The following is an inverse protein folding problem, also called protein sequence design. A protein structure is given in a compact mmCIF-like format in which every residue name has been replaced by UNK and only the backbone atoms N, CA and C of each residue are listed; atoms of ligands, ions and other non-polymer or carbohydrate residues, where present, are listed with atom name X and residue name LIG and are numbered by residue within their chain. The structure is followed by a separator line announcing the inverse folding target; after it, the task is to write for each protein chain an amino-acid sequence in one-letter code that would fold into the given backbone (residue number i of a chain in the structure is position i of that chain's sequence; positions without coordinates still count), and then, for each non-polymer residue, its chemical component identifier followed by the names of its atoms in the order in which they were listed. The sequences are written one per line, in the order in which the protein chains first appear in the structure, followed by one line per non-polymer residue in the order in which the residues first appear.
data_IF_007433204494
#
_entry.id   IF_007433204494
#
_cell.length_a   1.000
_cell.length_b   1.000
_cell.length_c   1.000
_cell.angle_alpha   90.00
_cell.angle_beta   90.00
_cell.angle_gamma   90.00
#
_symmetry.space_group_name_H-M   'P 1'
#
loop_
_entity.id
_entity.type
_entity.pdbx_description
1 polymer ?
#
# COMPACT_ATOMS: atom_id res chain seq x y z
N UNK A 1 -14.09 11.55 1.10
CA UNK A 1 -13.16 11.17 2.21
C UNK A 1 -12.14 11.27 1.68
N UNK A 2 -10.75 11.88 1.42
CA UNK A 2 -9.72 11.79 0.79
C UNK A 2 -8.82 10.98 2.37
N UNK A 3 -8.49 9.65 1.61
CA UNK A 3 -7.83 8.88 2.63
C UNK A 3 -6.56 9.75 3.30
N UNK A 4 -5.97 10.05 4.21
CA UNK A 4 -4.32 10.37 4.40
C UNK A 4 -3.62 9.19 4.35
N UNK A 5 -2.73 9.66 3.91
CA UNK A 5 -1.66 8.40 4.02
C UNK A 5 -0.70 8.19 4.86
N UNK A 6 -0.97 6.80 6.07
CA UNK A 6 -0.34 7.31 6.89
C UNK A 6 0.50 6.31 6.90
N UNK A 7 2.01 6.46 6.80
CA UNK A 7 3.00 5.79 6.27
C UNK A 7 3.39 4.56 7.97
N UNK A 8 2.80 3.83 8.42
CA UNK A 8 2.92 2.92 9.51
C UNK A 8 4.36 1.88 8.97
N UNK A 9 4.82 1.66 10.10
CA UNK A 9 6.13 0.95 10.19
C UNK A 9 7.30 1.53 9.10
N UNK A 10 7.62 2.51 9.54
CA UNK A 10 8.47 3.53 9.07
C UNK A 10 10.17 3.11 9.29
N UNK A 11 11.36 2.87 8.65
CA UNK A 11 12.51 2.42 9.58
C UNK A 11 13.29 3.79 8.39
N UNK A 12 14.07 4.48 9.36
CA UNK A 12 15.36 5.80 8.55
C UNK A 12 16.62 5.24 9.46
N UNK A 13 17.43 5.00 8.20
CA UNK A 13 18.58 5.34 8.62
C UNK A 13 19.95 5.83 7.91
N UNK A 14 20.79 6.46 8.17
CA UNK A 14 21.60 7.27 7.57
C UNK A 14 22.30 8.29 8.71
N UNK A 15 23.28 9.13 8.02
CA UNK A 15 24.12 10.25 8.37
C UNK A 15 23.46 10.99 8.00
N UNK A 16 22.62 11.71 8.83
CA UNK A 16 21.77 12.89 9.40
C UNK A 16 22.61 13.97 9.86
N UNK A 17 23.76 13.96 10.08
CA UNK A 17 24.36 15.24 10.43
C UNK A 17 23.67 16.17 11.74
N UNK A 18 22.59 15.13 12.83
CA UNK A 18 21.99 15.58 13.48
C UNK A 18 22.20 16.90 13.96
N UNK A 19 23.25 17.15 14.82
CA UNK A 19 23.82 18.38 15.38
C UNK A 19 23.80 19.39 14.66
N UNK A 20 24.28 20.10 13.15
CA UNK A 20 24.15 20.76 12.09
C UNK A 20 21.60 20.89 11.69
N UNK A 21 21.20 20.14 12.23
CA UNK A 21 20.02 20.43 11.97
C UNK A 21 19.21 19.65 13.42
N UNK A 22 19.36 19.69 14.65
CA UNK A 22 19.35 19.36 15.71
C UNK A 22 17.60 19.77 15.78
N UNK A 23 16.64 20.66 15.91
CA UNK A 23 15.75 21.16 15.80
C UNK A 23 14.79 20.54 14.90
N UNK A 24 15.23 20.62 13.53
CA UNK A 24 14.75 19.72 12.37
C UNK A 24 14.56 17.97 12.86
N UNK A 25 15.50 17.90 13.33
CA UNK A 25 15.06 16.35 14.16
C UNK A 25 14.10 15.81 15.16
N UNK A 26 14.44 16.76 16.17
CA UNK A 26 13.78 17.02 16.79
C UNK A 26 12.03 17.09 16.75
N UNK A 27 11.88 17.83 15.93
CA UNK A 27 10.90 17.94 15.28
C UNK A 27 10.22 16.47 14.53
N UNK A 28 11.03 16.06 13.63
CA UNK A 28 10.51 15.11 13.16
C UNK A 28 10.16 13.49 14.12
N UNK A 29 11.13 13.73 14.99
CA UNK A 29 10.98 12.43 16.13
C UNK A 29 9.37 12.70 16.65
N UNK A 30 9.17 14.22 16.95
CA UNK A 30 8.15 14.52 17.99
C UNK A 30 6.66 14.16 16.95
N UNK A 31 6.92 14.71 16.11
CA UNK A 31 5.57 15.43 15.11
C UNK A 31 5.26 14.09 14.67
N UNK A 32 6.25 13.15 13.96
CA UNK A 32 6.14 11.96 13.68
C UNK A 32 5.66 10.29 14.42
N UNK A 33 5.94 10.33 16.19
CA UNK A 33 5.65 9.83 16.70
C UNK A 33 7.27 8.82 16.53
N UNK A 34 8.32 9.37 16.17
CA UNK A 34 9.55 8.14 15.39
C UNK A 34 10.30 8.29 16.96
N UNK A 35 10.89 6.94 17.30
CA UNK A 35 12.14 6.97 18.72
C UNK A 35 13.62 6.57 17.34
N UNK A 36 14.71 7.22 18.13
CA UNK A 36 15.62 6.74 17.55
C UNK A 36 16.17 5.53 18.62
N UNK A 37 16.68 4.73 17.92
CA UNK A 37 17.37 3.62 18.83
C UNK A 37 18.70 2.99 18.88
N UNK A 38 19.57 4.53 18.56
CA UNK A 38 20.97 4.43 18.74
C UNK A 38 21.16 5.60 20.16
N UNK A 39 21.54 4.29 21.16
CA UNK A 39 21.58 5.57 22.33
C UNK A 39 23.56 5.24 22.61
N UNK A 40 24.30 5.49 21.86
CA UNK A 40 25.58 5.43 21.73
C UNK A 40 26.34 6.16 20.72
N UNK A 41 27.48 6.58 20.33
CA UNK A 41 28.51 7.07 20.18
C UNK A 41 28.41 6.42 18.83
N UNK A 42 28.37 6.82 17.59
CA UNK A 42 28.58 6.23 16.59
C UNK A 42 29.97 7.34 15.49
N UNK A 43 30.62 7.75 15.99
CA UNK A 43 31.71 8.51 15.56
C UNK A 43 32.87 8.50 16.83
N UNK A 44 34.19 8.19 16.69
CA UNK A 44 35.35 7.90 17.49
C UNK A 44 34.97 9.32 18.30
N UNK A 45 34.93 10.65 17.97
CA UNK A 45 34.79 11.59 19.05
C UNK A 45 33.98 11.66 19.90
N UNK A 46 33.21 10.83 20.05
CA UNK A 46 31.77 10.70 20.66
C UNK A 46 30.59 11.60 20.49
N UNK A 47 30.70 11.56 19.13
CA UNK A 47 29.50 12.02 18.56
C UNK A 47 28.43 11.22 18.08
N UNK A 48 27.14 10.97 17.54
CA UNK A 48 26.18 10.25 17.66
C UNK A 48 25.48 11.00 16.23
N UNK A 49 25.74 10.41 15.03
CA UNK A 49 25.71 11.46 14.17
C UNK A 49 24.86 10.38 13.18
N UNK A 50 24.36 8.97 12.56
CA UNK A 50 23.89 7.90 12.62
C UNK A 50 22.77 7.19 12.76
N UNK A 51 21.66 7.97 12.98
CA UNK A 51 20.70 7.67 13.97
C UNK A 51 20.14 6.53 13.19
N UNK A 52 19.02 5.43 13.69
CA UNK A 52 18.66 4.41 13.37
C UNK A 52 16.58 4.56 13.90
N UNK A 53 15.53 5.66 13.04
CA UNK A 53 14.44 6.09 13.49
C UNK A 53 13.17 5.04 13.01
N UNK A 54 12.49 4.82 13.96
CA UNK A 54 11.31 4.27 13.23
C UNK A 54 10.23 4.51 14.11
N UNK A 55 9.20 4.29 13.99
CA UNK A 55 7.88 4.28 14.24
C UNK A 55 7.23 3.16 15.37
N UNK A 56 8.46 2.35 15.38
CA UNK A 56 7.66 0.60 15.38
C UNK A 56 8.07 0.23 17.08
N UNK A 57 7.58 -0.57 17.61
CA UNK A 57 6.93 -0.70 18.78
C UNK A 57 8.45 -0.85 19.58
N UNK A 58 8.43 -0.15 20.87
CA UNK A 58 9.25 -1.01 21.79
C UNK A 58 9.95 -2.38 22.11
N UNK A 59 11.25 -2.84 21.66
CA UNK A 59 12.01 -3.96 21.65
C UNK A 59 11.74 -4.42 19.91
N UNK A 60 11.20 -3.68 19.19
CA UNK A 60 11.22 -4.58 17.72
C UNK A 60 12.61 -4.20 17.18
N UNK A 61 13.09 -3.11 17.51
CA UNK A 61 14.31 -2.46 16.89
C UNK A 61 15.18 -2.97 18.13
N UNK A 62 16.94 -3.10 17.67
CA UNK A 62 17.85 -3.36 18.88
C UNK A 62 18.77 -2.72 18.17
N UNK A 63 19.85 -1.74 17.87
CA UNK A 63 21.02 -1.30 17.90
C UNK A 63 21.92 -1.91 18.69
N UNK A 64 23.14 -2.17 18.08
CA UNK A 64 24.56 -1.61 18.54
C UNK A 64 25.90 -1.85 17.93
N UNK A 65 26.83 -1.02 18.32
CA UNK A 65 27.85 -0.60 17.96
C UNK A 65 28.85 -1.76 17.07
N UNK A 66 29.36 -1.70 15.90
CA UNK A 66 30.58 -2.94 15.40
C UNK A 66 31.47 -2.96 15.89
N UNK A 67 32.22 -1.42 16.11
CA UNK A 67 33.74 -0.92 15.55
C UNK A 67 33.61 0.21 14.51
N UNK A 68 34.89 0.56 14.48
CA UNK A 68 35.15 1.20 13.55
C UNK A 68 35.55 0.42 11.91
N UNK A 69 34.56 0.57 10.51
CA UNK A 69 34.78 -0.18 9.72
C UNK A 69 36.26 0.25 8.98
N UNK A 70 37.21 0.15 9.01
CA UNK A 70 38.68 -0.29 8.26
C UNK A 70 39.31 1.32 9.33
N UNK A 71 39.11 2.05 8.19
CA UNK A 71 39.94 3.61 8.67
C UNK A 71 39.22 4.75 9.01
N UNK A 72 37.66 4.25 8.66
CA UNK A 72 36.67 5.18 8.96
C UNK A 72 36.85 5.92 10.81
N UNK A 73 36.44 7.14 10.91
CA UNK A 73 36.04 7.90 11.76
C UNK A 73 34.71 7.34 12.26
N UNK A 74 33.93 6.80 11.81
CA UNK A 74 32.56 6.56 11.90
C UNK A 74 33.02 4.90 12.56
N UNK A 75 31.84 4.55 13.49
CA UNK A 75 31.38 3.26 13.93
C UNK A 75 30.10 2.43 12.82
N UNK A 76 30.56 1.36 13.13
CA UNK A 76 29.18 0.77 12.09
C UNK A 76 27.87 0.64 13.11
N UNK A 77 26.68 0.78 12.83
CA UNK A 77 25.32 0.73 13.63
C UNK A 77 24.88 -0.69 12.88
N UNK A 78 25.07 -1.83 14.39
CA UNK A 78 24.02 -2.77 13.46
C UNK A 78 22.84 -2.85 14.00
N UNK A 79 21.50 -3.07 13.42
CA UNK A 79 20.63 -2.79 13.73
C UNK A 79 19.66 -4.53 13.39
N UNK A 80 18.92 -4.54 14.22
CA UNK A 80 18.01 -5.68 14.41
C UNK A 80 16.60 -5.42 14.67
N UNK A 81 16.04 -5.65 13.69
CA UNK A 81 14.53 -5.50 13.37
C UNK A 81 13.17 -6.96 13.96
N UNK A 82 12.92 -7.17 14.81
CA UNK A 82 11.94 -8.37 14.58
C UNK A 82 10.54 -8.13 14.36
N UNK A 83 10.55 -8.32 12.93
CA UNK A 83 9.38 -8.43 12.25
C UNK A 83 8.54 -9.88 12.63
N UNK A 84 7.61 -9.42 13.24
CA UNK A 84 6.67 -11.18 13.17
C UNK A 84 5.77 -10.66 12.04
N UNK A 85 6.82 -11.50 10.82
CA UNK A 85 6.11 -12.16 9.42
C UNK A 85 4.60 -12.35 9.96
N UNK A 86 3.63 -11.57 8.99
CA UNK A 86 2.36 -12.01 8.44
C UNK A 86 2.73 -12.72 6.98
N UNK A 87 2.85 -14.00 7.89
CA UNK A 87 2.93 -15.23 6.85
C UNK A 87 1.45 -15.54 6.57
N UNK A 88 1.36 -15.44 4.90
CA UNK A 88 0.32 -15.68 4.48
C UNK A 88 -0.46 -17.40 5.10
N UNK A 89 -1.25 -17.62 6.10
CA UNK A 89 -1.92 -18.90 6.48
C UNK A 89 -2.31 -19.93 5.12
N UNK A 90 -1.59 -21.00 5.19
CA UNK A 90 -2.40 -21.91 4.00
C UNK A 90 -3.75 -21.89 4.61
N UNK A 91 -4.14 -22.25 2.87
CA UNK A 91 -5.97 -22.05 2.91
C UNK A 91 -6.28 -23.28 2.20
N UNK A 92 -7.85 -23.56 2.63
CA UNK A 92 -8.29 -24.67 2.32
C UNK A 92 -8.86 -24.20 1.16
N UNK A 93 -8.76 -24.78 -0.53
CA UNK A 93 -9.17 -24.48 -1.26
C UNK A 93 -10.28 -25.23 -2.23
N UNK A 94 -11.62 -25.49 -2.47
CA UNK A 94 -12.57 -26.36 -2.71
C UNK A 94 -12.32 -26.12 -4.33
N UNK A 95 -12.37 -27.40 -4.91
CA UNK A 95 -12.52 -27.12 -6.39
C UNK A 95 -14.12 -28.05 -7.27
N UNK A 96 -14.76 -27.57 -7.79
CA UNK A 96 -15.74 -28.18 -8.59
C UNK A 96 -15.55 -28.75 -9.63
N UNK A 97 -15.73 -30.20 -9.81
CA UNK A 97 -15.31 -30.89 -10.68
C UNK A 97 -16.29 -31.11 -12.14
N UNK A 98 -16.82 -29.80 -12.56
CA UNK A 98 -17.98 -29.84 -13.30
C UNK A 98 -17.77 -30.93 -14.43
N UNK A 99 -16.40 -31.13 -15.30
CA UNK A 99 -16.49 -32.37 -16.11
C UNK A 99 -17.07 -33.55 -15.31
N UNK A 100 -17.39 -34.02 -14.16
CA UNK A 100 -17.63 -35.06 -13.76
C UNK A 100 -18.92 -35.16 -12.88
N UNK A 101 -19.74 -33.52 -13.27
CA UNK A 101 -20.93 -33.83 -12.64
C UNK A 101 -22.35 -34.65 -13.28
N UNK A 102 -22.97 -35.14 -12.39
CA UNK A 102 -23.85 -35.91 -12.89
C UNK A 102 -25.47 -34.89 -13.46
N UNK A 103 -25.16 -34.44 -14.62
CA UNK A 103 -26.05 -33.63 -15.55
C UNK A 103 -27.40 -33.82 -15.93
N UNK A 104 -27.47 -35.07 -15.42
CA UNK A 104 -28.93 -36.04 -15.67
C UNK A 104 -29.73 -35.55 -14.25
N UNK A 105 -29.15 -35.98 -13.30
CA UNK A 105 -30.03 -35.75 -12.15
C UNK A 105 -29.65 -34.24 -11.02
N UNK A 106 -28.91 -33.32 -11.85
CA UNK A 106 -29.25 -32.31 -11.51
C UNK A 106 -29.93 -31.53 -11.97
N UNK A 107 -30.28 -32.00 -13.65
CA UNK A 107 -30.92 -31.25 -13.85
C UNK A 107 -32.87 -32.29 -13.73
N UNK A 108 -32.95 -33.18 -13.52
CA UNK A 108 -34.11 -33.83 -12.99
C UNK A 108 -34.55 -33.27 -11.61
N UNK A 109 -33.18 -32.79 -10.70
CA UNK A 109 -33.80 -32.22 -9.47
C UNK A 109 -33.89 -30.99 -9.87
N UNK A 110 -33.52 -29.98 -10.53
CA UNK A 110 -34.37 -28.97 -10.57
C UNK A 110 -35.30 -28.74 -11.79
N UNK A 111 -35.94 -29.74 -12.55
CA UNK A 111 -37.22 -29.75 -13.02
C UNK A 111 -38.50 -29.88 -11.48
N UNK A 112 -37.93 -31.18 -10.85
CA UNK A 112 -39.06 -31.36 -10.29
C UNK A 112 -38.71 -30.25 -9.01
N UNK A 113 -37.50 -29.48 -8.49
CA UNK A 113 -37.92 -28.43 -7.64
C UNK A 113 -38.72 -27.90 -7.24
N UNK A 114 -40.05 -27.41 -6.30
CA UNK A 114 -41.01 -26.74 -6.27
C UNK A 114 -40.71 -25.23 -6.13
N UNK A 115 -40.44 -24.59 -6.75
CA UNK A 115 -40.17 -23.13 -7.38
C UNK A 115 -41.31 -22.29 -6.85
N UNK A 116 -42.62 -22.13 -6.81
CA UNK A 116 -43.64 -21.70 -6.73
C UNK A 116 -43.81 -21.54 -4.84
N UNK A 117 -43.38 -22.78 -4.69
CA UNK A 117 -42.95 -22.64 -2.81
C UNK A 117 -42.01 -22.01 -2.00
N UNK A 118 -40.73 -22.14 -3.23
CA UNK A 118 -39.79 -22.05 -2.97
C UNK A 118 -39.51 -20.20 -2.82
N UNK A 119 -39.91 -19.60 -3.86
CA UNK A 119 -39.79 -18.22 -4.42
C UNK A 119 -40.93 -17.49 -3.66
N UNK A 120 -41.31 -17.67 -2.20
CA UNK A 120 -42.66 -16.76 -1.63
C UNK A 120 -41.80 -15.92 -0.88
N UNK A 121 -42.48 -14.57 -0.58
CA UNK A 121 -42.28 -13.62 0.35
C UNK A 121 -41.96 -12.20 -0.44
N UNK A 122 -40.56 -11.43 0.14
CA UNK A 122 -39.86 -10.14 -0.68
C UNK A 122 -39.08 -10.42 -1.41
N UNK A 123 -38.52 -10.01 -2.25
CA UNK A 123 -37.84 -10.20 -3.74
C UNK A 123 -36.50 -10.41 -2.70
N UNK A 124 -35.95 -9.99 -1.86
CA UNK A 124 -34.49 -10.55 -0.99
C UNK A 124 -34.67 -11.76 -0.81
N UNK A 125 -35.56 -12.13 0.14
CA UNK A 125 -36.36 -13.52 1.07
C UNK A 125 -36.35 -14.57 -0.56
N UNK A 126 -36.33 -14.36 -1.71
CA UNK A 126 -36.82 -14.86 -2.59
C UNK A 126 -35.28 -14.91 -3.37
N UNK A 127 -34.56 -14.27 -3.79
CA UNK A 127 -33.27 -14.54 -3.92
C UNK A 127 -32.86 -15.59 -3.24
N UNK A 128 -32.12 -14.85 -1.94
CA UNK A 128 -32.17 -15.82 -0.69
C UNK A 128 -32.16 -17.73 -1.17
N UNK A 129 -33.23 -17.85 -0.92
CA UNK A 129 -34.24 -19.04 -1.38
C UNK A 129 -34.29 -19.87 -2.63
N UNK A 130 -33.77 -19.26 -3.54
CA UNK A 130 -33.31 -19.27 -4.63
C UNK A 130 -31.41 -19.73 -4.84
N UNK A 131 -30.75 -18.72 -4.23
CA UNK A 131 -29.66 -19.54 -4.48
C UNK A 131 -29.15 -20.37 -3.48
N UNK A 132 -29.78 -20.58 -2.38
CA UNK A 132 -29.43 -21.15 -0.96
C UNK A 132 -30.07 -22.96 -2.00
N UNK A 133 -31.03 -22.91 -2.05
CA UNK A 133 -31.52 -24.44 -3.65
C UNK A 133 -30.46 -24.73 -4.09
N UNK A 134 -30.11 -23.50 -5.45
CA UNK A 134 -29.32 -23.48 -6.15
C UNK A 134 -27.41 -24.36 -5.36
N UNK A 135 -27.55 -23.86 -4.97
CA UNK A 135 -26.27 -24.15 -4.10
C UNK A 135 -26.02 -25.62 -3.10
N UNK A 136 -27.41 -26.01 -2.88
CA UNK A 136 -27.73 -27.29 -1.93
C UNK A 136 -27.85 -28.28 -3.70
N UNK A 137 -28.57 -28.08 -4.73
CA UNK A 137 -28.34 -28.87 -5.76
C UNK A 137 -26.81 -29.26 -6.09
N UNK A 138 -26.24 -27.94 -6.46
CA UNK A 138 -24.53 -27.95 -6.94
C UNK A 138 -24.02 -28.68 -5.81
N UNK A 139 -23.50 -28.83 -5.12
CA UNK A 139 -23.20 -29.50 -3.60
C UNK A 139 -23.69 -31.10 -3.64
N UNK A 140 -25.22 -31.40 -4.12
CA UNK A 140 -25.38 -32.85 -4.30
C UNK A 140 -24.65 -33.74 -5.73
N UNK A 141 -24.81 -32.92 -6.93
CA UNK A 141 -24.69 -33.16 -8.14
C UNK A 141 -23.04 -32.84 -8.45
N UNK A 142 -22.36 -31.97 -8.43
CA UNK A 142 -21.10 -31.95 -8.92
C UNK A 142 -20.11 -31.95 -7.63
N UNK A 143 -19.24 -33.17 -8.12
CA UNK A 143 -17.53 -33.65 -7.23
C UNK A 143 -17.37 -32.45 -6.66
N UNK A 144 -16.72 -32.66 -5.38
CA UNK A 144 -15.46 -31.68 -5.12
C UNK A 144 -14.02 -32.53 -4.50
N UNK A 145 -13.46 -31.39 -5.00
CA UNK A 145 -11.96 -31.50 -4.41
C UNK A 145 -11.33 -31.01 -3.76
N UNK A 146 -10.84 -31.17 -2.47
CA UNK A 146 -10.50 -29.59 -1.32
C UNK A 146 -9.41 -30.20 -0.69
N UNK A 147 -8.09 -28.83 -0.94
CA UNK A 147 -6.81 -29.08 -1.04
C UNK A 147 -6.25 -27.73 -0.58
N UNK A 148 -4.93 -27.61 0.57
CA UNK A 148 -4.51 -27.08 1.19
C UNK A 148 -3.69 -26.71 0.23
N UNK A 149 -3.66 -24.90 -0.32
CA UNK A 149 -2.99 -23.81 -0.66
C UNK A 149 -2.11 -22.94 0.43
N UNK A 150 -0.67 -23.04 -0.27
CA UNK A 150 0.22 -22.56 0.45
C UNK A 150 0.58 -21.39 -0.25
N UNK A 151 0.94 -20.12 0.36
CA UNK A 151 0.90 -19.15 0.09
C UNK A 151 2.85 -19.12 -0.78
N UNK A 152 3.23 -19.78 -1.25
CA UNK A 152 4.60 -19.90 -1.85
C UNK A 152 4.53 -21.23 -2.97
N UNK A 153 3.00 -21.74 -3.08
CA UNK A 153 2.52 -22.51 -4.32
C UNK A 153 2.42 -21.51 -5.03
N UNK A 154 3.06 -22.38 -6.68
CA UNK A 154 3.02 -21.66 -7.76
C UNK A 154 1.80 -21.48 -8.45
N UNK A 155 0.93 -21.05 -9.27
CA UNK A 155 -0.13 -21.18 -9.89
C UNK A 155 -0.86 -22.02 -10.52
N UNK A 156 0.13 -23.17 -11.23
CA UNK A 156 0.18 -24.20 -11.61
C UNK A 156 -0.01 -25.38 -10.30
N UNK A 157 0.05 -25.25 -8.96
CA UNK A 157 0.04 -26.25 -8.46
C UNK A 157 -1.25 -26.32 -7.57
N UNK A 158 -1.98 -27.47 -8.69
CA UNK A 158 -3.27 -27.88 -7.97
C UNK A 158 -3.50 -28.55 -6.70
N UNK A 159 -4.69 -29.22 -6.61
CA UNK A 159 -4.90 -30.72 -5.87
C UNK A 159 -3.82 -31.95 -6.09
N UNK A 160 -4.19 -32.22 -7.41
CA UNK A 160 -3.41 -33.27 -8.12
C UNK A 160 -2.06 -33.61 -7.85
N UNK A 161 -1.05 -32.05 -7.90
CA UNK A 161 0.43 -31.86 -6.96
C UNK A 161 0.20 -31.50 -5.94
N UNK A 162 -0.25 -31.33 -4.78
CA UNK A 162 -0.61 -31.45 -3.68
C UNK A 162 -1.11 -33.20 -3.27
N UNK A 163 -1.71 -33.76 -3.72
CA UNK A 163 -1.59 -34.84 -3.47
C UNK A 163 -0.33 -35.97 -3.77
N UNK A 164 0.24 -35.40 -4.89
CA UNK A 164 1.46 -36.01 -4.95
C UNK A 164 2.45 -35.62 -4.23
N UNK A 165 2.93 -34.54 -3.79
CA UNK A 165 3.56 -33.95 -2.74
C UNK A 165 3.67 -34.59 -1.36
N UNK A 166 2.02 -35.03 -0.98
CA UNK A 166 1.77 -35.38 0.59
C UNK A 166 2.19 -37.11 0.61
N UNK A 167 1.86 -37.52 -0.76
CA UNK A 167 2.42 -38.79 -0.94
C UNK A 167 3.71 -38.99 -1.20
N UNK A 168 4.48 -38.25 -1.73
CA UNK A 168 6.01 -38.20 -1.45
C UNK A 168 6.44 -38.24 -0.22
N UNK A 169 6.16 -37.54 0.89
CA UNK A 169 6.32 -36.95 2.37
C UNK A 169 6.18 -37.92 2.78
N UNK A 170 4.88 -38.73 2.81
CA UNK A 170 4.83 -40.07 3.87
C UNK A 170 5.40 -41.30 3.59
N UNK A 171 5.93 -41.49 1.92
CA UNK A 171 6.42 -42.39 1.34
C UNK A 171 8.47 -42.50 2.00
N UNK A 172 8.56 -40.77 2.27
CA UNK A 172 10.10 -40.65 2.76
C UNK A 172 9.86 -41.00 4.61
N UNK A 173 8.66 -40.59 4.94
CA UNK A 173 8.24 -40.72 6.09
C UNK A 173 9.05 -42.06 6.57
N UNK A 174 7.83 -43.11 5.65
CA UNK A 174 7.90 -44.28 6.15
C UNK A 174 9.42 -45.10 6.00
N UNK A 175 9.73 -44.36 4.86
CA UNK A 175 11.82 -45.16 4.46
C UNK A 175 12.58 -44.68 5.14
N UNK A 176 12.22 -43.48 6.11
CA UNK A 176 13.31 -42.76 7.02
C UNK A 176 13.22 -43.57 8.40
N UNK A 177 12.04 -44.04 8.91
CA UNK A 177 11.68 -44.81 9.91
C UNK A 177 12.09 -46.47 9.88
N UNK A 178 12.15 -46.76 8.58
CA UNK A 178 11.69 -48.10 8.09
C UNK A 178 12.86 -48.32 7.06
N UNK A 179 14.03 -48.52 6.78
CA UNK A 179 14.83 -48.28 5.72
C UNK A 179 14.83 -49.72 4.85
N UNK A 180 13.88 -50.33 4.38
CA UNK A 180 13.70 -51.14 3.59
C UNK A 180 13.97 -50.92 2.22
N UNK A 181 14.09 -51.86 1.13
CA UNK A 181 14.27 -52.24 -0.28
C UNK A 181 12.18 -51.82 -0.98
N UNK A 182 11.85 -52.54 -0.39
CA UNK A 182 10.21 -51.84 -0.42
C UNK A 182 9.60 -50.35 -0.29
N UNK A 183 10.25 -50.05 0.92
CA UNK A 183 10.27 -48.56 0.74
C UNK A 183 10.88 -47.76 0.30
N UNK A 184 12.13 -47.87 -0.09
CA UNK A 184 12.95 -47.29 -0.77
C UNK A 184 12.43 -47.33 -2.18
N UNK A 185 11.84 -47.77 -2.42
CA UNK A 185 11.22 -48.41 -4.18
C UNK A 185 9.93 -47.49 -4.25
N UNK A 186 8.91 -48.05 -3.30
CA UNK A 186 7.74 -46.78 -3.12
C UNK A 186 8.42 -45.17 -2.95
N UNK A 187 9.20 -45.19 -2.18
CA UNK A 187 9.61 -43.41 -2.16
C UNK A 187 10.14 -42.90 -3.39
N UNK A 188 11.00 -44.10 -3.81
CA UNK A 188 11.37 -43.98 -5.79
C UNK A 188 10.14 -43.36 -6.85
N UNK A 189 9.02 -43.99 -6.78
CA UNK A 189 7.66 -43.73 -7.19
C UNK A 189 6.82 -42.84 -7.08
N UNK A 190 7.06 -42.80 -5.81
CA UNK A 190 6.19 -41.53 -5.34
C UNK A 190 6.72 -40.14 -5.54
N UNK A 191 8.45 -40.01 -6.00
CA UNK A 191 9.02 -38.97 -6.40
C UNK A 191 9.15 -38.84 -8.20
N UNK A 192 9.13 -40.09 -9.00
CA UNK A 192 8.53 -40.25 -10.02
C UNK A 192 7.14 -39.15 -10.34
N UNK A 193 6.28 -40.25 -9.81
CA UNK A 193 4.72 -39.54 -9.62
C UNK A 193 4.84 -37.80 -9.52
N UNK A 194 5.33 -37.60 -8.76
CA UNK A 194 5.41 -36.17 -8.22
C UNK A 194 5.86 -35.28 -9.67
N UNK A 195 7.05 -35.53 -9.68
CA UNK A 195 8.23 -35.05 -11.12
C UNK A 195 7.09 -35.16 -12.46
N UNK A 196 5.88 -35.94 -12.56
CA UNK A 196 5.18 -36.20 -13.60
C UNK A 196 4.14 -35.58 -13.52
N UNK A 197 3.23 -35.26 -12.11
CA UNK A 197 2.40 -34.11 -11.89
C UNK A 197 2.68 -32.73 -12.29
N UNK A 198 3.82 -32.37 -11.55
CA UNK A 198 4.08 -31.25 -11.83
C UNK A 198 4.48 -30.59 -13.21
N UNK A 199 5.00 -31.98 -13.90
CA UNK A 199 5.22 -31.69 -15.51
C UNK A 199 3.76 -31.15 -16.29
N UNK A 200 2.83 -32.33 -15.96
CA UNK A 200 1.26 -31.95 -16.39
C UNK A 200 0.73 -30.76 -16.14
N UNK A 201 0.64 -30.30 -14.88
CA UNK A 201 0.29 -29.17 -14.49
C UNK A 201 0.79 -28.00 -14.99
N UNK A 202 2.53 -27.93 -14.94
CA UNK A 202 3.02 -26.59 -15.81
C UNK A 202 2.28 -27.03 -17.24
N UNK A 203 2.74 -27.68 -18.17
CA UNK A 203 2.10 -27.80 -19.55
C UNK A 203 0.82 -27.13 -19.62
N UNK A 204 -0.20 -27.68 -19.07
CA UNK A 204 -1.64 -27.13 -18.68
C UNK A 204 -1.68 -25.19 -18.56
N UNK A 205 -0.81 -25.26 -17.43
CA UNK A 205 -0.98 -23.72 -17.21
C UNK A 205 -0.72 -23.02 -18.24
N UNK A 206 0.61 -23.51 -18.55
CA UNK A 206 1.35 -22.80 -20.00
C UNK A 206 0.57 -22.76 -21.44
N UNK A 207 -0.47 -23.71 -21.38
CA UNK A 207 -1.08 -23.67 -22.90
C UNK A 207 -2.69 -23.18 -22.56
N UNK A 208 -3.16 -23.09 -21.30
CA UNK A 208 -4.12 -22.19 -20.63
C UNK A 208 -3.69 -20.80 -20.86
N UNK A 209 -2.57 -20.07 -20.19
CA UNK A 209 -2.07 -18.56 -20.52
C UNK A 209 -1.52 -18.47 -22.17
N UNK A 210 -0.97 -19.56 -22.79
CA UNK A 210 -1.11 -18.93 -24.43
C UNK A 210 -2.48 -18.88 -24.86
N UNK A 211 -3.46 -19.60 -24.58
CA UNK A 211 -5.25 -19.48 -25.09
C UNK A 211 -4.97 -18.37 -24.79
N UNK A 212 -5.63 -18.15 -23.37
CA UNK A 212 -6.06 -16.59 -23.17
C UNK A 212 -5.41 -15.27 -23.82
N UNK A 213 -3.65 -15.63 -24.06
CA UNK A 213 -2.79 -14.29 -24.52
C UNK A 213 -3.27 -14.58 -26.02
N UNK A 214 -3.66 -15.19 -26.43
CA UNK A 214 -3.98 -15.35 -27.71
C UNK A 214 -5.47 -15.34 -27.89
N UNK A 215 -5.91 -15.25 -27.84
CA UNK A 215 -7.54 -14.96 -27.50
C UNK A 215 -7.98 -13.43 -27.81
N UNK A 216 -8.60 -12.73 -28.46
CA UNK A 216 -8.83 -11.47 -28.92
C UNK A 216 -10.04 -11.06 -28.25
N UNK A 217 -10.81 -12.20 -27.76
CA UNK A 217 -12.15 -11.97 -26.70
C UNK A 217 -12.13 -11.75 -25.56
N UNK A 218 -10.63 -11.59 -25.00
CA UNK A 218 -10.12 -11.48 -23.54
C UNK A 218 -10.23 -10.29 -23.36
N UNK A 219 -10.95 -9.37 -22.08
CA UNK A 219 -10.68 -8.31 -21.70
C UNK A 219 -9.44 -7.47 -20.85
N UNK A 220 -9.29 -6.38 -21.55
CA UNK A 220 -7.76 -5.96 -21.55
C UNK A 220 -7.40 -6.04 -20.13
N UNK A 221 -8.20 -6.04 -18.88
CA UNK A 221 -7.66 -5.98 -17.61
C UNK A 221 -7.48 -7.67 -17.52
N UNK A 222 -7.98 -8.25 -17.81
CA UNK A 222 -7.53 -10.10 -17.86
C UNK A 222 -6.00 -10.21 -18.51
N UNK A 223 -6.42 -9.74 -19.62
CA UNK A 223 -5.18 -9.74 -20.59
C UNK A 223 -3.87 -9.21 -20.22
N UNK A 224 -4.08 -8.12 -19.39
CA UNK A 224 -2.66 -7.37 -18.85
C UNK A 224 -2.42 -8.01 -17.18
N UNK A 225 -3.36 -8.61 -16.98
CA UNK A 225 -3.17 -9.44 -15.13
C UNK A 225 -2.74 -10.53 -15.85
N UNK A 226 -2.93 -11.73 -16.79
CA UNK A 226 -2.08 -12.69 -17.17
C UNK A 226 -0.71 -12.35 -17.61
N UNK A 227 -0.11 -11.73 -18.13
CA UNK A 227 0.94 -11.23 -18.54
C UNK A 227 1.71 -10.47 -17.76
N UNK A 228 1.50 -9.50 -16.69
CA UNK A 228 2.00 -9.07 -15.48
C UNK A 228 2.18 -10.39 -14.36
N UNK A 229 1.85 -11.53 -14.22
CA UNK A 229 1.74 -12.71 -13.63
C UNK A 229 2.52 -13.38 -14.40
N UNK A 230 3.33 -13.77 -15.52
CA UNK A 230 3.69 -14.43 -16.35
C UNK A 230 5.35 -13.78 -16.14
N UNK A 231 5.37 -12.54 -16.01
CA UNK A 231 6.73 -11.61 -15.84
C UNK A 231 6.88 -11.55 -14.49
N UNK A 232 6.10 -11.82 -13.67
CA UNK A 232 6.68 -11.93 -12.20
C UNK A 232 6.09 -10.74 -11.42
N UNK A 233 5.71 -9.97 -11.99
CA UNK A 233 5.03 -8.88 -11.53
C UNK A 233 3.42 -9.14 -11.07
N UNK A 234 3.64 -9.99 -9.95
CA UNK A 234 1.68 -9.76 -9.10
C UNK A 234 1.41 -8.27 -8.86
N UNK A 235 0.08 -8.00 -9.26
CA UNK A 235 -0.06 -6.95 -8.60
C UNK A 235 0.60 -6.86 -6.81
N UNK A 236 1.41 -6.67 -6.30
CA UNK A 236 1.63 -5.62 -5.05
C UNK A 236 0.77 -4.84 -4.52
N UNK A 237 -0.84 -5.26 -4.20
CA UNK A 237 -1.97 -4.53 -3.87
C UNK A 237 -1.17 -3.96 -2.28
N UNK A 238 -0.30 -4.59 -1.64
CA UNK A 238 0.30 -3.82 -0.34
C UNK A 238 1.23 -2.91 -0.66
N UNK A 239 1.81 -2.27 -1.81
CA UNK A 239 2.25 -0.86 -1.81
C UNK A 239 0.92 -0.45 -3.18
N UNK A 240 0.29 0.00 -2.36
CA UNK A 240 -1.09 1.54 -3.55
C UNK A 240 -0.30 2.02 -4.76
N UNK A 241 0.37 1.96 -5.57
CA UNK A 241 0.40 2.35 -6.39
C UNK A 241 0.92 3.85 -6.54
N UNK A 242 2.17 4.60 -6.97
CA UNK A 242 2.17 6.03 -6.69
C UNK A 242 1.39 6.84 -7.22
N UNK A 243 0.24 6.36 -7.83
CA UNK A 243 -0.57 7.05 -9.29
C UNK A 243 -1.40 8.12 -8.95
N UNK A 244 -1.61 8.28 -7.59
CA UNK A 244 -2.33 10.04 -7.23
C UNK A 244 -1.37 10.75 -6.50
N UNK A 245 -0.16 10.82 -6.21
CA UNK A 245 0.54 11.65 -5.90
C UNK A 245 0.54 13.12 -6.49
N UNK A 246 0.02 14.20 -6.46
CA UNK A 246 -0.34 14.97 -6.78
C UNK A 246 1.39 15.86 -6.63
N UNK A 247 1.28 16.47 -7.77
CA UNK A 247 2.77 16.95 -8.19
C UNK A 247 3.75 17.91 -6.74
N UNK A 248 5.20 17.31 -6.52
CA UNK A 248 5.39 18.10 -5.77
C UNK A 248 5.24 19.68 -5.38
N UNK A 249 5.91 20.15 -6.31
CA UNK A 249 5.57 21.51 -6.26
C UNK A 249 4.12 21.77 -5.90
N UNK A 250 2.53 21.18 -5.87
CA UNK A 250 1.00 21.40 -5.61
C UNK A 250 1.34 21.21 -4.19
N UNK A 251 2.01 19.83 -3.90
CA UNK A 251 2.38 19.80 -2.63
C UNK A 251 2.79 21.01 -1.07
N UNK A 252 4.07 21.24 -1.74
CA UNK A 252 4.69 22.86 -1.58
C UNK A 252 4.03 24.03 -1.52
N UNK A 253 3.11 24.10 -2.47
CA UNK A 253 2.24 25.58 -2.48
C UNK A 253 0.93 24.78 -1.20
N UNK A 254 -0.04 24.04 -1.13
CA UNK A 254 -0.66 23.68 -0.22
C UNK A 254 0.00 24.03 1.47
N UNK A 255 1.14 23.57 1.19
CA UNK A 255 1.55 23.55 2.68
C UNK A 255 1.66 25.15 3.05
N UNK A 256 2.57 25.87 2.41
CA UNK A 256 3.38 27.04 2.43
C UNK A 256 2.14 28.28 2.76
N UNK A 257 0.75 28.10 1.66
CA UNK A 257 -0.57 28.75 2.10
C UNK A 257 -0.92 28.43 3.49
N UNK A 258 -0.92 27.23 4.10
CA UNK A 258 -1.42 26.71 4.88
C UNK A 258 -0.22 27.32 6.67
N UNK A 259 1.21 27.20 5.92
CA UNK A 259 1.51 28.05 7.41
C UNK A 259 1.22 29.35 6.93
N UNK A 260 1.32 30.28 5.74
CA UNK A 260 0.85 31.81 5.92
C UNK A 260 -0.52 31.93 6.44
N UNK A 261 -1.68 31.02 6.27
CA UNK A 261 -2.89 30.98 7.37
C UNK A 261 -2.24 30.92 8.75
N UNK A 262 -1.62 29.86 9.18
CA UNK A 262 -1.58 29.77 10.53
C UNK A 262 -0.97 31.57 10.89
N UNK A 263 0.42 31.81 10.30
CA UNK A 263 0.95 33.05 10.64
C UNK A 263 -0.37 34.17 11.01
N UNK A 264 -1.14 34.36 10.11
CA UNK A 264 -2.26 35.39 9.97
C UNK A 264 -2.95 35.10 10.82
N UNK A 265 -3.65 33.98 10.73
CA UNK A 265 -5.34 33.78 11.22
C UNK A 265 -5.09 33.15 12.96
N UNK A 266 -4.12 32.02 12.86
CA UNK A 266 -3.95 31.56 14.44
C UNK A 266 -2.96 32.21 15.39
N UNK A 267 -2.15 33.11 14.91
CA UNK A 267 -1.32 33.73 15.53
C UNK A 267 -0.09 33.03 16.36
N UNK A 268 0.44 31.77 15.48
CA UNK A 268 1.21 30.82 15.93
C UNK A 268 2.67 31.86 16.55
N UNK A 269 2.79 31.55 18.03
CA UNK A 269 4.07 32.45 18.21
C UNK A 269 5.57 31.86 17.71
N UNK A 270 5.58 30.69 17.41
CA UNK A 270 6.20 30.19 16.69
C UNK A 270 6.70 30.61 15.26
N UNK A 271 5.94 30.98 14.95
CA UNK A 271 6.26 31.57 13.28
C UNK A 271 5.89 33.04 13.63
N UNK A 272 6.25 33.86 14.24
CA UNK A 272 5.77 35.17 14.13
C UNK A 272 7.28 35.87 13.50
N UNK A 273 8.48 35.33 13.50
CA UNK A 273 9.05 35.76 12.64
C UNK A 273 9.02 36.00 11.25
N UNK A 274 8.09 34.79 10.26
CA UNK A 274 7.78 34.88 9.02
C UNK A 274 6.88 35.81 9.03
N UNK A 275 5.98 36.44 9.79
CA UNK A 275 4.67 37.65 9.73
C UNK A 275 5.04 38.70 8.77
N UNK A 276 4.29 38.79 7.28
CA UNK A 276 4.49 39.82 6.75
C UNK A 276 3.32 41.10 7.25
N UNK A 277 3.46 41.84 6.98
CA UNK A 277 2.70 43.62 7.12
C UNK A 277 1.93 43.05 6.54
N UNK A 278 0.47 43.65 7.01
CA UNK A 278 -0.90 43.71 5.50
C UNK A 278 -0.51 45.05 4.85
N UNK A 279 -1.06 45.19 3.57
CA UNK A 279 -0.87 46.24 2.41
C UNK A 279 -1.49 47.10 2.67
N UNK A 280 -1.11 48.49 2.84
CA UNK A 280 -2.24 49.84 2.95
C UNK A 280 -3.25 49.99 2.01
N UNK A 281 -4.67 49.99 2.44
CA UNK A 281 -5.09 50.68 1.13
C UNK A 281 -4.99 51.93 0.39
N UNK A 282 -5.50 51.94 -0.45
CA UNK A 282 -5.04 52.80 -1.36
C UNK A 282 -6.52 54.27 -1.03
N UNK A 283 -6.25 55.35 -0.99
CA UNK A 283 -6.94 56.37 -1.22
C UNK A 283 -7.87 56.84 -1.62
N UNK A 284 -8.22 56.00 -3.25
CA UNK A 284 -8.94 55.84 -4.04
C UNK A 284 -9.70 54.56 -4.10
N UNK A 285 -11.06 54.83 -4.48
CA UNK A 285 -11.86 53.33 -4.86
C UNK A 285 -11.57 52.69 -5.57
N UNK A 286 -11.42 51.78 -5.82
CA UNK A 286 -11.34 50.94 -6.79
C UNK A 286 -11.79 49.41 -7.02
N UNK A 287 -12.02 48.57 -8.18
CA UNK A 287 -13.34 47.28 -8.18
C UNK A 287 -12.48 46.55 -6.80
N UNK A 288 -11.36 46.40 -6.23
CA UNK A 288 -10.59 45.39 -5.70
C UNK A 288 -10.37 45.99 -4.91
N UNK A 289 -10.24 47.30 -4.26
CA UNK A 289 -9.97 47.93 -2.97
C UNK A 289 -10.48 47.32 -1.89
N UNK A 290 -11.66 46.82 -1.52
CA UNK A 290 -12.43 46.21 -0.28
C UNK A 290 -11.69 44.56 0.08
N UNK A 291 -10.52 44.26 -0.66
CA UNK A 291 -10.04 43.30 -0.54
C UNK A 291 -8.38 43.59 -0.54
N UNK A 292 -7.84 44.67 -0.20
CA UNK A 292 -6.43 45.00 -0.39
C UNK A 292 -6.12 44.92 1.55
N UNK A 293 -6.84 45.54 2.33
CA UNK A 293 -6.30 45.17 3.48
C UNK A 293 -6.48 44.11 3.64
N UNK A 294 -6.35 43.10 3.45
CA UNK A 294 -6.06 41.25 3.64
C UNK A 294 -4.81 40.92 2.70
N UNK A 295 -4.29 41.85 1.74
CA UNK A 295 -2.71 41.22 1.13
C UNK A 295 -1.73 41.31 1.60
N UNK A 296 -1.06 40.94 1.76
CA UNK A 296 0.74 41.22 2.38
C UNK A 296 1.26 41.80 1.89
N UNK A 297 2.04 42.68 2.06
CA UNK A 297 3.69 43.53 1.41
C UNK A 297 4.48 41.87 1.09
N UNK A 298 4.62 42.46 -0.32
CA UNK A 298 5.35 41.37 -0.64
C UNK A 298 7.21 41.85 -0.73
N UNK A 299 8.00 41.21 -0.01
CA UNK A 299 9.13 41.50 -0.14
C UNK A 299 9.66 41.35 -1.10
N UNK A 300 10.43 42.89 -1.63
CA UNK A 300 11.34 43.06 -2.56
C UNK A 300 12.39 42.05 -3.01
N UNK A 301 12.80 41.85 -3.78
CA UNK A 301 13.35 40.54 -4.51
C UNK A 301 14.70 41.15 -5.87
N UNK A 302 15.89 40.96 -5.41
CA UNK A 302 16.80 41.20 -6.58
C UNK A 302 17.28 40.26 -7.51
N UNK A 303 16.88 39.15 -7.06
CA UNK A 303 17.27 37.76 -7.26
C UNK A 303 15.99 36.63 -7.52
N UNK A 304 16.35 35.78 -8.57
CA UNK A 304 15.55 34.92 -8.95
C UNK A 304 15.16 34.07 -7.15
N UNK A 305 16.46 33.72 -7.08
CA UNK A 305 16.80 32.80 -6.05
C UNK A 305 15.45 33.10 -4.61
N UNK A 306 16.22 34.55 -4.66
CA UNK A 306 15.33 34.76 -3.43
C UNK A 306 13.66 34.66 -3.31
N UNK A 307 13.32 35.33 -4.36
CA UNK A 307 12.34 35.28 -5.09
C UNK A 307 10.98 34.12 -4.96
N UNK A 308 11.81 33.27 -5.32
CA UNK A 308 11.25 31.71 -4.58
C UNK A 308 11.63 31.03 -3.35
N UNK A 309 12.30 32.29 -2.37
CA UNK A 309 12.02 31.90 -0.76
C UNK A 309 10.49 31.79 -0.37
N UNK A 310 10.54 31.47 0.88
CA UNK A 310 8.97 31.21 1.63
C UNK A 310 8.35 32.69 1.30
N UNK A 311 9.00 33.73 2.08
CA UNK A 311 8.43 34.96 2.17
C UNK A 311 7.55 35.72 0.74
N UNK A 312 8.52 36.17 0.10
CA UNK A 312 8.18 36.42 -1.35
C UNK A 312 7.26 35.49 -2.33
N UNK A 313 7.73 34.41 -2.55
CA UNK A 313 7.02 32.63 -2.87
C UNK A 313 5.39 33.34 -2.65
N UNK A 314 5.37 32.94 -1.23
CA UNK A 314 3.83 32.40 -0.36
C UNK A 314 2.75 33.92 -0.03
N UNK A 315 4.02 35.20 0.14
CA UNK A 315 2.98 36.29 -0.20
C UNK A 315 2.12 36.73 -1.17
N UNK A 316 2.98 36.21 -2.73
CA UNK A 316 2.17 36.58 -3.71
C UNK A 316 0.80 35.53 -3.66
N UNK A 317 1.53 34.53 -3.50
CA UNK A 317 0.41 33.08 -3.69
C UNK A 317 -0.94 33.60 -2.90
N UNK A 318 -0.75 34.02 -1.66
CA UNK A 318 -1.82 34.44 -0.91
C UNK A 318 -2.67 35.57 -1.07
N UNK A 319 -2.20 36.74 -1.77
CA UNK A 319 -2.26 37.95 -2.71
C UNK A 319 -3.39 37.58 -3.57
N UNK A 320 -2.78 36.36 -4.24
CA UNK A 320 -3.59 36.10 -5.35
C UNK A 320 -4.88 34.87 -4.83
N UNK A 321 -4.89 34.26 -3.72
CA UNK A 321 -6.17 33.56 -3.30
C UNK A 321 -7.07 34.53 -2.77
N UNK A 322 -6.71 35.63 -2.00
CA UNK A 322 -7.22 36.82 -1.56
C UNK A 322 -8.18 37.72 -2.79
N UNK A 323 -7.26 37.63 -4.01
CA UNK A 323 -7.84 38.42 -5.16
C UNK A 323 -8.93 37.25 -5.73
N UNK A 324 -8.84 36.17 -6.21
CA UNK A 324 -9.97 34.89 -6.53
C UNK A 324 -10.26 34.97 -6.11
N UNK A 325 -10.64 34.55 -4.35
CA UNK A 325 -11.44 33.64 -3.43
C UNK A 325 -11.55 33.79 -2.23
N UNK A 326 -12.48 33.19 -1.96
CA UNK A 326 -13.00 34.02 -0.18
C UNK A 326 -12.27 32.65 0.16
N UNK A 327 -11.26 32.11 0.40
CA UNK A 327 -10.86 30.74 1.20
C UNK A 327 -10.08 31.78 2.37
N UNK A 328 -9.66 32.47 1.95
CA UNK A 328 -8.57 33.33 3.45
C UNK A 328 -9.64 33.73 4.26
N UNK A 329 -10.77 33.53 4.29
CA UNK A 329 -12.02 33.91 5.48
C UNK A 329 -12.28 32.90 6.07
N UNK A 330 -11.81 31.39 5.56
CA UNK A 330 -12.13 30.05 6.17
C UNK A 330 -12.28 29.83 7.36
N UNK A 331 -13.11 29.25 8.58
CA UNK A 331 -12.80 29.62 9.63
C UNK A 331 -11.96 28.56 10.26
N UNK A 332 -11.37 27.88 9.54
CA UNK A 332 -10.45 26.95 10.45
C UNK A 332 -9.49 26.21 9.34
N UNK A 333 -8.06 25.86 10.20
CA UNK A 333 -7.42 25.41 9.48
C UNK A 333 -7.72 24.11 7.96
N UNK A 334 -8.11 23.69 8.74
CA UNK A 334 -8.66 22.05 7.84
C UNK A 334 -9.58 22.73 6.49
N UNK A 335 -10.68 23.89 6.87
CA UNK A 335 -11.57 24.12 5.61
C UNK A 335 -10.26 24.57 4.69
N UNK A 336 -9.81 25.71 5.28
CA UNK A 336 -8.65 26.24 4.12
C UNK A 336 -7.59 25.61 3.39
N UNK A 337 -7.15 24.56 3.99
CA UNK A 337 -6.63 23.64 3.91
C UNK A 337 -7.21 22.74 2.34
N UNK A 338 -8.54 22.68 2.38
CA UNK A 338 -9.12 21.37 1.49
C UNK A 338 -9.90 22.49 0.10
N UNK A 339 -10.04 23.79 0.82
CA UNK A 339 -10.11 24.43 -0.75
C UNK A 339 -8.67 24.82 -1.25
N UNK A 340 -7.91 25.15 -0.48
CA UNK A 340 -6.71 26.00 -1.52
C UNK A 340 -5.97 24.44 -1.86
N UNK A 341 -6.22 23.19 -2.12
CA UNK A 341 -5.45 22.17 -2.39
C UNK A 341 -6.94 21.83 -3.49
N UNK A 342 -8.20 22.09 -3.23
CA UNK A 342 -9.05 21.72 -4.66
C UNK A 342 -8.92 22.81 -6.12
N UNK A 343 -8.48 24.16 -5.12
CA UNK A 343 -8.14 25.28 -6.50
C UNK A 343 -6.85 25.31 -6.80
N UNK A 344 -5.51 24.67 -6.22
CA UNK A 344 -4.66 24.77 -7.06
C UNK A 344 -4.49 23.26 -8.00
N UNK A 345 -5.72 22.08 -8.14
CA UNK A 345 -5.54 21.41 -8.70
C UNK A 345 -6.02 21.89 -9.85
N UNK A 346 -5.30 21.47 -11.47
CA UNK A 346 -5.37 22.16 -12.45
C UNK A 346 -6.96 21.34 -13.01
N UNK A 347 -7.70 22.08 -13.38
CA UNK A 347 -9.49 21.85 -14.26
C UNK A 347 -8.76 20.89 -15.03
N UNK A 348 -9.43 20.19 -15.00
CA UNK A 348 -9.33 18.48 -16.39
C UNK A 348 -8.59 17.41 -16.23
N UNK A 349 -9.19 16.47 -16.32
CA UNK A 349 -9.29 15.64 -16.96
C UNK A 349 -9.85 14.01 -16.02
N UNK A 350 -11.43 14.14 -16.53
CA UNK A 350 -12.61 13.68 -16.35
C UNK A 350 -12.08 12.24 -16.57
#
# INVERSE_FOLDING_TARGET
MRKQYSCNHTVIVGDLNQHLVARAFEELLTVYGLTNHVTFPTHISGSSLDPVISDLPEGVVTCRPLGAVGSSDHLAVFSTIHVAGLRDVPKKRTNWLWGKTNWEGLQDALRHTPWNNILTGDVDTQVRSFTSTIHSLQRRYVPTHTFTVKPLDRPWFGYNCRVAADEKSRAWKRFRRHPTHNNKQRHKEACFNMQRVQRVAQQRWQDELKFKLSDRSVGSKSWWTALKEQQGFAPDDHIPPLNKLTPLQHRRDVAGLCVTYKILKQGAPHLAILRQPWATPHPYSTRDANKRDQQLIVPFARTATFFRSFLPRYSRLWNHVVRQTDMHQAATLHIFKCAVNAWLMPSGHN
#
